data_IF_731072045008
#
_entry.id   IF_731072045008
#
_cell.length_a   1.000
_cell.length_b   1.000
_cell.length_c   1.000
_cell.angle_alpha   90.00
_cell.angle_beta   90.00
_cell.angle_gamma   90.00
#
_symmetry.space_group_name_H-M   'P 1'
#
loop_
_entity.id
_entity.type
_entity.pdbx_description
1 polymer ?
#
# COMPACT_ATOMS: atom_id res chain seq x y z
N UNK A 1 5.62 -8.07 12.09
CA UNK A 1 6.19 -7.13 10.39
C UNK A 1 5.36 -6.40 10.35
N UNK A 2 5.48 -5.12 10.36
CA UNK A 2 4.45 -3.60 10.17
C UNK A 2 3.98 -4.43 8.41
N UNK A 3 4.90 -4.08 7.94
CA UNK A 3 4.39 -4.12 6.21
C UNK A 3 5.19 -5.77 5.74
N UNK A 4 4.61 -6.46 4.84
CA UNK A 4 4.80 -7.61 4.04
C UNK A 4 4.60 -7.17 2.80
N UNK A 5 4.29 -6.05 1.98
CA UNK A 5 4.09 -5.39 0.57
C UNK A 5 5.10 -4.25 0.53
N UNK A 6 5.13 -4.11 -0.74
CA UNK A 6 5.47 -2.52 -1.28
C UNK A 6 5.00 -2.51 -2.61
N UNK A 7 4.09 -1.47 -2.88
CA UNK A 7 3.71 -1.07 -4.31
C UNK A 7 4.09 -0.17 -4.78
N UNK A 8 4.97 -0.27 -5.91
CA UNK A 8 6.07 0.08 -6.47
C UNK A 8 4.81 1.08 -7.89
N UNK A 9 5.12 2.80 -8.00
CA UNK A 9 4.71 3.55 -8.54
C UNK A 9 6.00 3.76 -9.33
N UNK A 10 6.25 4.05 -10.59
CA UNK A 10 6.97 4.15 -11.56
C UNK A 10 6.73 5.35 -12.66
N UNK A 11 7.33 6.20 -13.44
CA UNK A 11 7.36 7.16 -14.54
C UNK A 11 6.63 6.75 -15.61
N UNK A 12 5.38 7.38 -15.66
CA UNK A 12 4.82 7.20 -17.39
C UNK A 12 5.30 7.61 -18.29
N UNK A 13 5.99 8.40 -18.24
CA UNK A 13 6.49 9.20 -19.70
C UNK A 13 7.18 8.91 -20.55
N UNK A 14 6.23 9.16 -21.79
CA UNK A 14 6.87 8.88 -22.65
C UNK A 14 6.05 7.64 -23.23
N UNK A 15 5.50 6.80 -22.56
CA UNK A 15 5.01 5.55 -22.65
C UNK A 15 3.59 4.87 -22.42
N UNK A 16 3.35 4.82 -23.93
CA UNK A 16 1.90 4.76 -24.36
C UNK A 16 1.82 3.72 -25.38
N UNK A 17 0.61 2.89 -25.28
CA UNK A 17 0.50 1.59 -25.54
C UNK A 17 1.09 0.65 -25.52
N UNK A 18 1.84 -0.07 -26.60
CA UNK A 18 2.17 -1.51 -26.93
C UNK A 18 3.58 -1.59 -26.11
N UNK A 19 4.24 -0.48 -26.06
CA UNK A 19 5.71 -0.43 -25.07
C UNK A 19 5.43 -0.10 -23.68
N UNK A 20 3.70 -0.25 -23.26
CA UNK A 20 4.26 -0.36 -22.06
C UNK A 20 4.26 -1.33 -21.14
N UNK A 21 4.43 -2.50 -21.47
CA UNK A 21 4.72 -3.82 -21.07
C UNK A 21 6.02 -4.22 -21.15
N UNK A 22 6.61 -3.62 -22.06
CA UNK A 22 8.41 -4.09 -21.98
C UNK A 22 8.80 -3.15 -21.52
N UNK A 23 8.47 -1.79 -20.91
CA UNK A 23 9.48 -1.14 -19.75
C UNK A 23 8.49 -1.93 -18.66
N UNK A 24 7.32 -1.97 -17.83
CA UNK A 24 7.03 -2.63 -16.80
C UNK A 24 7.90 -4.02 -16.54
N UNK A 25 8.08 -4.81 -17.50
CA UNK A 25 8.62 -6.15 -17.84
C UNK A 25 10.65 -5.99 -17.40
N UNK A 26 10.82 -4.69 -17.66
CA UNK A 26 12.20 -4.30 -17.35
C UNK A 26 12.32 -4.29 -16.53
N UNK A 27 11.49 -3.27 -15.62
CA UNK A 27 11.58 -2.49 -14.40
C UNK A 27 11.09 -3.74 -13.47
N UNK A 28 10.30 -4.60 -13.42
CA UNK A 28 10.11 -5.90 -12.28
C UNK A 28 11.64 -7.25 -12.74
N UNK A 29 12.55 -7.03 -13.62
CA UNK A 29 13.64 -7.26 -13.81
C UNK A 29 14.36 -6.76 -13.45
N UNK A 30 14.89 -5.51 -13.15
CA UNK A 30 15.69 -4.76 -12.37
C UNK A 30 15.05 -4.92 -10.76
N UNK A 31 13.89 -4.93 -10.46
CA UNK A 31 13.19 -4.72 -9.37
C UNK A 31 14.42 -5.92 -8.25
N UNK A 32 13.82 -7.24 -9.14
CA UNK A 32 14.09 -8.93 -8.75
C UNK A 32 15.21 -8.84 -8.15
N UNK A 33 16.48 -8.08 -9.47
CA UNK A 33 17.99 -8.11 -9.21
C UNK A 33 18.42 -7.52 -8.13
N UNK A 34 17.44 -6.06 -8.06
CA UNK A 34 17.54 -5.35 -6.54
C UNK A 34 17.48 -6.07 -5.11
N UNK A 35 16.30 -6.59 -5.08
CA UNK A 35 16.11 -7.55 -4.17
C UNK A 35 16.60 -8.25 -3.70
N UNK A 36 17.53 -9.14 -4.85
CA UNK A 36 18.35 -10.65 -4.62
C UNK A 36 19.43 -10.01 -3.24
N UNK A 37 19.82 -8.69 -3.44
CA UNK A 37 21.41 -8.51 -2.45
C UNK A 37 20.54 -8.10 -0.94
N UNK A 38 18.75 -8.39 -0.71
CA UNK A 38 18.02 -8.06 0.42
C UNK A 38 18.26 -9.43 1.03
N UNK A 39 18.27 -9.36 2.21
CA UNK A 39 18.00 -10.60 3.03
C UNK A 39 16.61 -11.14 3.37
N UNK A 40 16.55 -12.54 2.51
CA UNK A 40 14.87 -12.49 2.61
C UNK A 40 14.57 -13.07 1.56
N UNK A 41 13.23 -13.49 1.26
CA UNK A 41 12.24 -14.04 0.15
C UNK A 41 11.71 -13.17 -0.73
N UNK A 42 11.58 -12.69 -1.93
CA UNK A 42 10.57 -11.86 -2.32
C UNK A 42 9.96 -12.10 -3.77
N UNK A 43 9.05 -11.95 -3.57
CA UNK A 43 8.13 -12.02 -5.05
C UNK A 43 7.69 -10.61 -5.36
N UNK A 44 8.08 -10.48 -7.42
CA UNK A 44 7.59 -9.17 -7.63
C UNK A 44 6.70 -9.37 -8.19
N UNK A 45 5.64 -9.15 -8.43
CA UNK A 45 3.70 -9.45 -9.05
C UNK A 45 3.73 -8.60 -9.92
N UNK A 46 3.35 -8.38 -11.25
CA UNK A 46 2.46 -7.10 -12.09
C UNK A 46 1.13 -7.94 -12.15
N UNK A 47 0.44 -6.91 -11.32
CA UNK A 47 -1.15 -7.58 -11.06
C UNK A 47 -2.05 -6.33 -11.26
N UNK A 48 -3.16 -6.40 -12.40
CA UNK A 48 -4.05 -4.73 -12.29
C UNK A 48 -3.52 -3.80 -12.98
N UNK A 49 -2.40 -3.71 -13.67
CA UNK A 49 -1.34 -2.86 -13.90
C UNK A 49 -0.54 -2.19 -13.22
N UNK A 50 -0.23 -3.27 -11.92
CA UNK A 50 0.24 -2.43 -10.51
C UNK A 50 1.93 -3.23 -10.58
N UNK A 51 2.97 -2.66 -9.94
CA UNK A 51 3.84 -3.95 -9.46
C UNK A 51 3.98 -3.96 -8.22
N UNK A 52 3.86 -4.87 -7.31
CA UNK A 52 4.03 -5.12 -6.38
C UNK A 52 5.03 -6.04 -6.09
N UNK A 53 6.21 -5.60 -4.35
CA UNK A 53 7.13 -6.46 -3.80
C UNK A 53 6.82 -7.27 -2.49
N UNK A 54 6.36 -7.90 -2.97
CA UNK A 54 5.82 -9.20 -1.73
C UNK A 54 7.15 -10.23 -0.74
N UNK A 55 6.97 -9.58 0.62
CA UNK A 55 8.01 -10.50 1.32
C UNK A 55 7.60 -11.57 1.92
N UNK A 56 8.06 -13.34 1.51
CA UNK A 56 7.69 -14.30 1.77
C UNK A 56 8.66 -14.51 2.95
N UNK A 57 9.06 -14.01 3.95
CA UNK A 57 10.12 -14.33 4.60
C UNK A 57 10.39 -12.99 5.65
N UNK A 58 10.65 -13.12 6.70
CA UNK A 58 10.99 -11.88 7.13
C UNK A 58 12.30 -10.95 6.57
N UNK A 59 12.47 -9.60 7.00
CA UNK A 59 13.41 -9.10 5.88
C UNK A 59 13.85 -7.65 6.96
N UNK A 60 14.80 -7.13 6.42
CA UNK A 60 15.10 -5.86 6.79
C UNK A 60 14.18 -4.60 6.02
N UNK A 61 13.87 -3.80 6.72
CA UNK A 61 12.88 -2.98 5.87
C UNK A 61 13.55 -1.83 5.37
N UNK A 62 14.56 -1.13 6.24
CA UNK A 62 15.74 -0.36 5.54
C UNK A 62 15.87 -0.82 4.16
N UNK A 63 16.76 -1.79 4.83
CA UNK A 63 17.51 -2.17 3.66
C UNK A 63 16.99 -2.35 2.34
N UNK A 64 15.40 -2.73 2.41
CA UNK A 64 14.19 -3.52 1.07
C UNK A 64 14.05 -1.77 0.73
N UNK A 65 14.12 -0.89 1.19
CA UNK A 65 13.75 0.33 0.54
C UNK A 65 14.85 1.48 0.00
N UNK A 66 15.81 0.83 0.36
CA UNK A 66 17.39 1.38 0.16
C UNK A 66 17.62 1.16 -1.40
N UNK A 67 17.43 -0.43 -1.44
CA UNK A 67 17.77 -1.14 -2.68
C UNK A 67 16.93 -0.64 -3.31
N UNK A 68 15.56 -0.78 -3.00
CA UNK A 68 14.20 -0.90 -3.91
C UNK A 68 14.36 1.15 -4.68
N UNK A 69 15.16 2.15 -4.00
CA UNK A 69 15.59 3.24 -4.16
C UNK A 69 16.40 3.85 -5.04
N UNK A 70 17.11 2.76 -5.62
CA UNK A 70 18.54 2.54 -6.40
C UNK A 70 17.89 1.99 -7.79
N UNK A 71 16.65 1.58 -7.65
CA UNK A 71 16.27 0.96 -8.87
C UNK A 71 15.77 2.29 -10.02
N UNK A 72 16.42 2.56 -11.07
CA UNK A 72 16.01 3.16 -12.12
C UNK A 72 14.47 3.02 -12.56
N UNK A 73 13.92 4.39 -12.65
CA UNK A 73 12.29 4.19 -13.39
C UNK A 73 11.15 4.34 -12.02
N UNK A 74 11.77 3.82 -10.91
CA UNK A 74 10.42 4.10 -9.25
C UNK A 74 10.05 4.98 -9.10
N UNK A 75 9.70 6.05 -9.18
CA UNK A 75 8.86 6.98 -8.22
C UNK A 75 8.57 7.11 -6.92
N UNK A 76 7.71 6.16 -6.40
CA UNK A 76 7.23 6.05 -5.40
C UNK A 76 7.23 4.69 -4.75
N UNK A 77 7.88 4.30 -3.20
CA UNK A 77 7.86 3.08 -2.61
C UNK A 77 6.56 3.31 -1.42
N UNK A 78 5.86 2.97 -1.75
CA UNK A 78 4.33 2.60 -0.74
C UNK A 78 4.47 1.10 -0.30
N UNK A 79 4.76 1.19 1.08
CA UNK A 79 4.70 0.07 2.07
C UNK A 79 3.36 -0.46 2.06
N UNK A 80 2.64 -1.07 2.52
CA UNK A 80 1.13 -1.91 2.41
C UNK A 80 1.10 -2.95 3.10
N UNK A 81 0.00 -3.42 3.08
CA UNK A 81 -0.58 -4.60 3.80
C UNK A 81 -1.54 -4.99 2.65
N UNK A 82 -1.11 -6.14 1.86
CA UNK A 82 -2.16 -6.66 1.27
C UNK A 82 -3.53 -7.91 2.33
N UNK A 83 -4.25 -7.43 1.98
CA UNK A 83 -5.46 -8.05 2.96
C UNK A 83 -6.52 -8.97 1.98
N UNK A 84 -7.22 -10.11 2.25
CA UNK A 84 -7.54 -10.76 1.29
C UNK A 84 -9.39 -10.29 1.85
N UNK A 85 -10.09 -10.18 0.06
CA UNK A 85 -11.66 -9.42 0.82
C UNK A 85 -12.75 -10.29 1.35
N UNK A 86 -12.65 -10.32 2.66
CA UNK A 86 -13.54 -11.01 3.59
C UNK A 86 -14.83 -10.32 3.77
N UNK A 87 -14.71 -9.41 3.17
CA UNK A 87 -16.45 -8.50 3.44
C UNK A 87 -15.88 -7.12 4.31
N UNK A 88 -16.61 -6.29 4.36
CA UNK A 88 -16.47 -5.11 4.77
C UNK A 88 -15.81 -5.53 6.26
N UNK A 89 -16.78 -5.88 7.43
CA UNK A 89 -16.52 -6.04 8.69
C UNK A 89 -15.14 -6.70 8.64
N UNK A 90 -14.33 -7.66 8.33
CA UNK A 90 -13.08 -8.18 8.48
C UNK A 90 -12.54 -6.85 7.89
N UNK A 91 -12.68 -6.34 7.05
CA UNK A 91 -11.60 -5.28 6.34
C UNK A 91 -11.76 -4.76 7.43
N UNK A 92 -12.71 -3.95 8.25
CA UNK A 92 -12.63 -2.43 8.69
C UNK A 92 -11.99 -3.04 10.36
N UNK A 93 -12.17 -4.67 10.73
CA UNK A 93 -10.75 -4.73 12.10
C UNK A 93 -9.87 -4.79 11.58
N UNK A 94 -9.37 -5.24 10.20
CA UNK A 94 -7.70 -5.32 9.72
C UNK A 94 -7.62 -3.75 9.70
N UNK A 95 -7.95 -2.89 9.21
CA UNK A 95 -8.18 -1.41 9.01
C UNK A 95 -7.41 -0.95 10.54
N UNK A 96 -8.18 -1.24 11.34
CA UNK A 96 -8.11 -0.66 12.89
C UNK A 96 -6.70 -1.80 13.46
N UNK A 97 -6.81 -2.62 13.40
CA UNK A 97 -5.33 -3.85 13.30
C UNK A 97 -4.20 -2.97 12.82
N UNK A 98 -4.19 -2.49 11.88
CA UNK A 98 -3.40 -2.08 11.07
C UNK A 98 -3.08 -0.35 11.56
N UNK A 99 -3.83 0.56 11.51
CA UNK A 99 -3.72 1.75 12.67
C UNK A 99 -3.12 1.19 13.74
N UNK A 100 -3.44 0.60 14.78
CA UNK A 100 -2.65 0.31 16.10
C UNK A 100 -1.52 -0.13 15.97
N UNK A 101 -0.97 -0.74 14.31
CA UNK A 101 0.37 -1.53 14.60
C UNK A 101 1.07 -0.29 14.38
N UNK A 102 0.95 0.60 13.06
CA UNK A 102 1.31 1.02 12.59
C UNK A 102 1.80 2.82 13.06
N UNK A 103 1.06 3.64 13.76
CA UNK A 103 0.77 4.22 14.80
C UNK A 103 0.03 4.05 16.17
N UNK A 104 0.96 3.34 17.00
CA UNK A 104 0.87 3.12 18.29
C UNK A 104 0.38 3.73 19.06
N UNK A 105 0.91 4.98 18.67
CA UNK A 105 0.62 6.19 19.85
C UNK A 105 -1.08 7.02 19.76
N UNK A 106 -1.42 6.70 18.90
CA UNK A 106 -3.41 6.55 18.37
C UNK A 106 -3.35 8.32 18.63
N UNK A 107 -2.71 9.48 18.35
CA UNK A 107 -3.18 10.57 18.87
C UNK A 107 -3.14 11.62 17.73
N UNK A 108 -3.28 10.84 16.30
CA UNK A 108 -2.99 11.76 15.06
C UNK A 108 -4.06 12.35 14.14
N UNK A 109 -4.16 13.00 13.74
CA UNK A 109 -5.05 13.60 12.85
C UNK A 109 -4.87 12.48 11.65
N UNK A 110 -6.09 12.06 10.87
CA UNK A 110 -6.19 11.50 9.43
C UNK A 110 -7.02 11.97 8.75
N UNK A 111 -7.03 10.64 7.71
CA UNK A 111 -8.24 10.98 6.64
C UNK A 111 -8.55 9.89 5.81
N UNK A 112 -9.36 9.06 5.73
CA UNK A 112 -9.61 7.84 4.92
C UNK A 112 -9.54 8.03 3.34
N UNK A 113 -8.81 7.74 2.51
CA UNK A 113 -8.99 7.41 0.92
C UNK A 113 -9.39 6.26 0.27
N UNK A 114 -10.37 5.80 -0.15
CA UNK A 114 -10.83 4.69 -0.45
C UNK A 114 -11.08 4.91 -1.66
N UNK A 115 -10.51 3.79 -3.12
CA UNK A 115 -10.78 3.49 -4.39
C UNK A 115 -11.30 2.03 -4.25
N UNK A 116 -12.13 1.66 -5.22
CA UNK A 116 -12.60 0.73 -5.26
C UNK A 116 -12.25 -0.01 -7.14
N UNK A 117 -11.61 -0.55 -6.53
CA UNK A 117 -11.03 -1.44 -7.90
C UNK A 117 -12.34 -2.49 -8.29
N UNK A 118 -13.21 -2.85 -8.01
CA UNK A 118 -14.07 -3.40 -8.44
C UNK A 118 -15.60 -2.58 -8.04
N UNK A 119 -16.03 -2.22 -8.93
CA UNK A 119 -17.26 -1.46 -8.86
C UNK A 119 -18.64 -1.97 -8.21
N UNK A 120 -18.76 -2.95 -8.12
CA UNK A 120 -19.71 -4.30 -7.39
C UNK A 120 -19.25 -4.18 -5.54
N UNK A 121 -18.57 -3.87 -5.62
CA UNK A 121 -18.25 -3.68 -3.97
C UNK A 121 -19.68 -3.18 -3.13
N UNK A 122 -19.66 -3.39 -2.21
CA UNK A 122 -21.26 -3.43 -1.63
C UNK A 122 -21.59 -2.02 -1.21
N UNK A 123 -20.38 -0.83 -0.62
CA UNK A 123 -20.40 0.40 -0.58
C UNK A 123 -19.03 1.55 -1.14
N UNK A 124 -19.88 2.00 -1.72
CA UNK A 124 -18.85 2.87 -2.37
C UNK A 124 -17.98 3.58 -1.52
N UNK A 125 -16.98 4.62 -2.07
CA UNK A 125 -15.48 4.87 -1.67
C UNK A 125 -15.89 6.07 -1.07
N UNK A 126 -17.06 7.23 -0.54
CA UNK A 126 -17.31 7.94 0.38
C UNK A 126 -18.47 7.10 1.43
N UNK A 127 -19.04 6.13 1.32
CA UNK A 127 -19.17 4.91 2.27
C UNK A 127 -18.14 4.68 2.81
N UNK A 128 -17.26 3.76 2.40
CA UNK A 128 -15.97 3.52 2.77
C UNK A 128 -14.85 4.08 3.80
N UNK A 129 -14.98 5.70 3.34
CA UNK A 129 -13.82 6.58 3.39
C UNK A 129 -14.74 6.70 5.53
N UNK A 130 -16.46 6.81 5.02
CA UNK A 130 -17.33 7.32 6.22
C UNK A 130 -17.38 6.18 7.15
N UNK A 131 -17.39 4.72 6.65
CA UNK A 131 -17.94 3.77 7.89
C UNK A 131 -16.32 3.60 8.51
N UNK A 132 -15.23 3.69 7.13
CA UNK A 132 -13.88 3.32 8.13
C UNK A 132 -13.08 4.07 9.16
N UNK A 133 -13.09 5.82 9.11
CA UNK A 133 -13.33 6.69 9.64
C UNK A 133 -14.01 6.32 11.25
N UNK A 134 -14.73 6.19 11.09
CA UNK A 134 -16.29 5.93 12.45
C UNK A 134 -15.54 4.69 13.14
N UNK A 135 -14.93 3.46 12.64
CA UNK A 135 -14.27 2.34 13.45
C UNK A 135 -13.28 2.82 13.87
N UNK A 136 -12.24 3.63 13.23
CA UNK A 136 -10.63 4.28 13.66
C UNK A 136 -11.12 4.82 14.69
N UNK A 137 -12.02 6.14 14.75
CA UNK A 137 -12.47 7.03 16.08
C UNK A 137 -12.56 6.21 16.91
N UNK A 138 -13.54 5.43 16.69
CA UNK A 138 -13.95 4.29 18.09
C UNK A 138 -12.47 3.32 18.72
N UNK A 139 -11.72 2.92 17.55
CA UNK A 139 -10.43 2.15 18.61
C UNK A 139 -10.07 3.44 19.31
N UNK A 140 -9.61 4.87 18.58
CA UNK A 140 -8.37 5.65 18.74
C UNK A 140 -9.29 6.59 19.13
N UNK A 141 -9.51 6.73 20.66
CA UNK A 141 -10.33 8.13 21.13
C UNK A 141 -9.56 9.30 21.01
N UNK A 142 -8.19 9.11 21.07
CA UNK A 142 -7.75 10.16 20.74
C UNK A 142 -6.92 10.61 19.20
N UNK A 143 -7.69 9.70 18.36
CA UNK A 143 -7.46 10.26 16.53
C UNK A 143 -8.57 11.41 16.67
N UNK A 144 -8.51 12.38 15.15
CA UNK A 144 -9.58 13.36 14.70
C UNK A 144 -9.14 12.96 13.31
N UNK A 145 -10.23 13.42 13.08
CA UNK A 145 -10.63 13.31 10.90
C UNK A 145 -9.81 15.04 10.74
N UNK A 146 -8.97 15.03 9.94
CA UNK A 146 -8.65 16.41 9.03
C UNK A 146 -9.24 15.90 7.52
N UNK A 147 -9.51 16.12 6.59
CA UNK A 147 -9.76 15.77 5.68
C UNK A 147 -9.32 16.95 4.42
N UNK A 148 -8.36 18.16 5.25
CA UNK A 148 -7.57 19.14 4.30
C UNK A 148 -6.32 18.88 4.62
N UNK A 149 -5.88 18.73 5.94
CA UNK A 149 -4.70 19.07 6.29
C UNK A 149 -4.26 17.51 7.60
N UNK A 150 -4.48 16.49 6.88
CA UNK A 150 -4.11 15.35 7.98
C UNK A 150 -2.69 15.13 7.81
N UNK A 151 -2.40 14.71 8.99
CA UNK A 151 -0.84 14.03 9.40
C UNK A 151 -0.89 12.68 8.98
N UNK A 152 -2.24 11.81 8.44
CA UNK A 152 -2.21 10.47 8.28
C UNK A 152 -3.14 10.53 7.23
N UNK A 153 -2.43 10.07 6.00
CA UNK A 153 -3.34 9.69 5.06
C UNK A 153 -3.61 8.19 4.45
N UNK A 154 -4.70 7.35 5.06
CA UNK A 154 -5.06 5.94 5.06
C UNK A 154 -5.56 5.70 3.55
N UNK A 155 -4.88 5.10 2.84
CA UNK A 155 -5.15 4.44 1.46
C UNK A 155 -5.47 3.29 1.24
N UNK A 156 -6.84 2.95 0.66
CA UNK A 156 -7.70 1.60 0.82
C UNK A 156 -7.97 1.56 -0.73
N UNK A 157 -7.50 0.44 -1.26
CA UNK A 157 -7.83 -0.29 -2.19
C UNK A 157 -8.40 -1.73 -2.53
#
# INVERSE_FOLDING_TARGET
MKYHAFLIKYAEIGIKGKNRYLFEDALVKHIRLAMERVEGEFEVKKESGRIYVQALSDYDYDEAVDALKHVFGIVWICPVVQLKDEGYDKLAEQVVEYMGNVYPQGDYTFKVHSRRARKNYPKDSQQLNADLGERILEAFPNMSVDVHHPEITLNVE
#
